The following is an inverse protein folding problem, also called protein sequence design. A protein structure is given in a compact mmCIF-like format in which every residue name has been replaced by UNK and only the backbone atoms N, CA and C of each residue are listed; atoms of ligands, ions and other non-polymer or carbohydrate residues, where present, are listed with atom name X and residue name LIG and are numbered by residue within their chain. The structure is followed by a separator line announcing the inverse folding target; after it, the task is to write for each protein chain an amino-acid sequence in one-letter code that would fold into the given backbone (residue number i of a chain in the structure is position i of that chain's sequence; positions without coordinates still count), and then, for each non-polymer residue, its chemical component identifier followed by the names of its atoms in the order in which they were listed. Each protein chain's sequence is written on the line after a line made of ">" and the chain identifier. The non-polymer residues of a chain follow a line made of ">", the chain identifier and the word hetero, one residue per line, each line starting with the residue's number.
data_IF_438513908641
#
_entry.id   IF_438513908641
#
_cell.length_a   1.000
_cell.length_b   1.000
_cell.length_c   1.000
_cell.angle_alpha   90.00
_cell.angle_beta   90.00
_cell.angle_gamma   90.00
#
_symmetry.space_group_name_H-M   'P 1'
#
loop_
_entity.id
_entity.type
_entity.pdbx_description
1 polymer ?
#
# COMPACT_ATOMS: atom_id res chain seq x y z
N UNK A 1 -21.83 1.67 1.63
CA UNK A 1 -20.53 1.92 2.89
C UNK A 1 -21.07 3.36 4.33
N UNK A 2 -21.26 4.93 3.75
CA UNK A 2 -21.82 5.80 4.32
C UNK A 2 -22.24 4.74 5.44
N UNK A 3 -23.74 4.44 5.17
CA UNK A 3 -24.50 4.41 6.37
C UNK A 3 -23.99 3.13 7.66
N UNK A 4 -22.96 2.43 7.08
CA UNK A 4 -21.91 1.54 7.74
C UNK A 4 -20.61 1.70 8.69
N UNK A 5 -20.32 3.06 7.99
CA UNK A 5 -18.66 2.82 7.94
C UNK A 5 -18.37 3.30 9.97
N UNK A 6 -19.41 3.95 10.21
CA UNK A 6 -18.99 4.48 11.71
C UNK A 6 -19.38 3.39 12.56
N UNK A 7 -19.72 2.50 12.27
CA UNK A 7 -19.86 1.03 12.85
C UNK A 7 -19.13 0.13 12.35
N UNK A 8 -18.33 0.21 11.03
CA UNK A 8 -17.60 -1.00 11.02
C UNK A 8 -16.19 0.19 9.91
N UNK A 9 -15.14 0.28 11.06
CA UNK A 9 -14.21 1.60 10.62
C UNK A 9 -13.74 0.69 9.72
N UNK A 10 -13.04 -0.44 10.05
CA UNK A 10 -12.19 -0.75 9.52
C UNK A 10 -12.36 -1.65 8.17
N UNK A 11 -11.32 -1.65 7.20
CA UNK A 11 -11.72 -2.42 5.26
C UNK A 11 -10.74 -3.32 5.97
N UNK A 12 -11.66 -4.73 5.32
CA UNK A 12 -10.71 -6.02 5.45
C UNK A 12 -9.93 -5.81 4.06
N UNK A 13 -8.89 -5.91 3.37
CA UNK A 13 -8.12 -6.33 2.30
C UNK A 13 -7.58 -7.50 2.36
N UNK A 14 -6.84 -8.05 1.03
CA UNK A 14 -5.65 -9.09 0.93
C UNK A 14 -4.76 -8.63 0.54
N UNK A 15 -3.39 -9.27 0.51
CA UNK A 15 -2.81 -8.48 0.02
C UNK A 15 -1.18 -9.50 0.11
N UNK A 16 -0.67 -9.69 -0.88
CA UNK A 16 0.31 -10.93 -0.91
C UNK A 16 1.68 -10.52 -1.03
N UNK A 17 2.90 -10.84 -0.82
CA UNK A 17 3.78 -10.81 -0.34
C UNK A 17 5.02 -12.06 -1.10
N UNK A 18 5.75 -11.76 -2.30
CA UNK A 18 6.31 -12.66 -3.04
C UNK A 18 7.85 -12.32 -2.99
N UNK A 19 8.76 -13.18 -2.51
CA UNK A 19 10.41 -12.67 -2.62
C UNK A 19 10.45 -13.98 -3.86
N UNK A 20 11.36 -13.30 -5.18
CA UNK A 20 11.94 -13.96 -5.96
C UNK A 20 13.47 -13.33 -6.26
N UNK A 21 14.28 -14.05 -5.68
CA UNK A 21 15.31 -14.10 -5.62
C UNK A 21 16.12 -12.28 -4.95
N UNK A 22 16.21 -11.32 -5.08
CA UNK A 22 16.76 -10.09 -4.32
C UNK A 22 15.20 -9.05 -4.82
N UNK A 23 14.36 -9.74 -5.17
CA UNK A 23 12.99 -8.49 -5.69
C UNK A 23 11.79 -9.26 -4.68
N UNK A 24 11.12 -7.90 -4.33
CA UNK A 24 9.37 -8.26 -4.31
C UNK A 24 9.02 -7.99 -4.98
N UNK A 25 7.78 -8.98 -4.91
CA UNK A 25 6.74 -8.32 -4.85
C UNK A 25 5.66 -7.91 -4.69
N UNK A 26 5.06 -7.13 -4.03
CA UNK A 26 4.31 -6.55 -3.02
C UNK A 26 2.59 -6.32 -3.97
N UNK A 27 1.60 -7.13 -3.80
CA UNK A 27 0.38 -6.39 -4.27
C UNK A 27 -0.95 -6.07 -3.40
N UNK A 28 -1.39 -4.86 -3.83
CA UNK A 28 -2.91 -4.15 -3.21
C UNK A 28 -3.62 -4.13 -3.72
N UNK A 29 -4.98 -4.33 -3.36
CA UNK A 29 -6.44 -3.69 -4.09
C UNK A 29 -7.07 -2.79 -4.56
N UNK A 30 -5.61 -1.50 -4.15
CA UNK A 30 -5.84 0.12 -4.34
C UNK A 30 -5.62 0.54 -5.64
N UNK A 31 -5.53 1.74 -6.41
CA UNK A 31 -5.03 2.54 -6.85
C UNK A 31 -4.56 3.57 -5.73
N UNK A 32 -2.95 3.07 -5.73
CA UNK A 32 -2.08 4.12 -4.89
C UNK A 32 -1.44 5.56 -5.70
N UNK A 33 -1.28 6.30 -5.13
CA UNK A 33 -0.84 7.56 -4.65
C UNK A 33 0.84 7.16 -5.03
N UNK A 34 1.48 7.77 -5.82
CA UNK A 34 3.02 7.20 -5.56
C UNK A 34 4.23 7.25 -5.01
N UNK A 35 3.58 8.15 -3.75
CA UNK A 35 4.26 8.79 -2.22
C UNK A 35 3.88 7.32 -1.62
N UNK A 36 3.10 6.62 -1.69
CA UNK A 36 2.89 4.81 -0.63
C UNK A 36 4.24 4.03 -1.43
N UNK A 37 4.15 3.78 -2.88
CA UNK A 37 4.95 3.10 -3.21
C UNK A 37 6.60 3.81 -3.29
N UNK A 38 6.56 4.66 -2.99
CA UNK A 38 8.51 5.44 -2.38
C UNK A 38 8.10 4.88 -0.92
N UNK A 39 7.22 5.01 -0.74
CA UNK A 39 7.36 4.92 1.19
C UNK A 39 8.10 3.41 1.43
N UNK A 40 7.34 2.32 0.55
CA UNK A 40 7.17 1.07 0.42
C UNK A 40 8.69 0.85 0.10
N UNK A 41 8.98 1.09 -1.10
CA UNK A 41 10.35 1.07 -1.94
C UNK A 41 11.57 1.30 -0.74
N UNK A 42 11.30 2.39 -0.47
CA UNK A 42 12.61 2.98 0.75
C UNK A 42 12.72 2.55 1.77
N UNK A 43 11.84 1.77 2.36
CA UNK A 43 11.77 1.13 3.27
C UNK A 43 11.91 -0.51 3.50
N UNK A 44 11.43 -1.01 2.58
CA UNK A 44 11.83 -2.31 2.21
C UNK A 44 13.52 -2.68 1.99
N UNK A 45 13.67 -3.83 3.25
CA UNK A 45 15.13 -4.47 3.05
C UNK A 45 15.24 -5.11 1.23
N UNK A 46 14.57 -5.43 0.54
CA UNK A 46 14.28 -6.07 -1.01
C UNK A 46 15.13 -4.87 -1.72
N UNK A 47 16.19 -5.21 -2.78
CA UNK A 47 17.22 -4.47 -3.84
C UNK A 47 16.15 -4.04 -4.50
N UNK A 48 14.63 -4.86 -4.83
CA UNK A 48 13.81 -3.92 -6.07
C UNK A 48 12.57 -4.70 -5.52
N UNK A 49 11.64 -3.47 -4.89
CA UNK A 49 10.56 -3.86 -4.59
C UNK A 49 9.43 -3.30 -6.29
N UNK A 50 8.30 -4.38 -6.38
CA UNK A 50 7.27 -4.54 -7.27
C UNK A 50 6.08 -4.23 -6.44
N UNK A 51 5.40 -2.78 -6.66
CA UNK A 51 4.25 -2.58 -6.49
C UNK A 51 2.74 -3.34 -7.50
N UNK A 52 2.15 -4.16 -7.11
CA UNK A 52 1.05 -4.31 -7.82
C UNK A 52 -0.09 -4.22 -7.30
N UNK A 53 -0.32 -3.18 -8.07
CA UNK A 53 -1.92 -2.23 -7.79
C UNK A 53 -3.15 -3.06 -8.33
N UNK A 54 -4.29 -3.12 -7.80
CA UNK A 54 -5.48 -3.64 -8.84
C UNK A 54 -5.20 -4.94 -8.01
N UNK A 55 -4.59 -5.79 -7.47
CA UNK A 55 -4.58 -7.20 -7.32
C UNK A 55 -5.32 -7.89 -5.83
N UNK A 56 -5.54 -8.76 -5.53
CA UNK A 56 -6.26 -9.75 -4.49
C UNK A 56 -7.87 -8.75 -4.23
N UNK A 57 -8.58 -9.07 -5.48
CA UNK A 57 -9.95 -8.78 -4.89
C UNK A 57 -10.17 -7.40 -5.36
N UNK A 58 -10.35 -6.44 -6.26
CA UNK A 58 -10.03 -5.04 -6.67
C UNK A 58 -11.70 -4.77 -6.48
N UNK A 59 -12.76 -5.42 -5.76
CA UNK A 59 -14.09 -4.84 -6.31
C UNK A 59 -14.20 -3.86 -5.42
N UNK A 60 -13.61 -3.88 -4.44
CA UNK A 60 -13.60 -3.23 -3.30
C UNK A 60 -11.96 -2.24 -2.96
N UNK A 61 -11.39 -2.58 -3.83
CA UNK A 61 -10.40 -1.52 -4.03
C UNK A 61 -10.77 -0.47 -5.00
N UNK A 62 -10.57 1.04 -4.50
CA UNK A 62 -10.79 2.40 -4.71
C UNK A 62 -9.47 2.91 -5.01
N UNK A 63 -9.18 4.28 -5.42
CA UNK A 63 -8.31 5.29 -5.05
C UNK A 63 -7.71 5.14 -3.32
N UNK A 64 -6.61 4.94 -2.87
CA UNK A 64 -6.13 5.32 -1.71
C UNK A 64 -5.96 7.00 -1.40
N UNK A 65 -6.41 7.60 -1.02
CA UNK A 65 -5.20 9.18 -1.07
C UNK A 65 -4.88 9.56 0.39
N UNK A 66 -3.42 10.26 -0.16
CA UNK A 66 -2.63 10.44 0.70
C UNK A 66 -3.41 11.87 1.41
N UNK A 67 -3.00 12.69 2.67
CA UNK A 67 -3.54 13.73 3.31
C UNK A 67 -3.44 14.83 2.22
N UNK A 68 -1.86 14.95 1.21
CA UNK A 68 -1.89 16.24 0.25
C UNK A 68 -2.83 15.73 -0.22
N UNK A 69 -3.15 14.61 -1.22
CA UNK A 69 -4.38 14.11 -2.16
C UNK A 69 -5.66 15.28 -1.87
N UNK A 70 -5.93 14.34 -0.53
CA UNK A 70 -7.03 15.48 -0.27
C UNK A 70 -7.31 16.63 0.29
N UNK A 71 -6.30 17.42 0.12
CA UNK A 71 -6.24 18.78 0.86
C UNK A 71 -6.08 19.53 -0.70
N UNK A 72 -5.55 18.75 -2.10
CA UNK A 72 -5.70 19.13 -3.50
C UNK A 72 -6.83 18.83 -3.85
N UNK A 73 -8.24 17.66 -3.68
CA UNK A 73 -9.35 17.70 -3.83
C UNK A 73 -9.81 17.65 -5.43
N UNK A 74 -8.75 16.70 -5.84
CA UNK A 74 -8.97 16.27 -7.27
C UNK A 74 -9.65 15.17 -7.88
N UNK A 75 -10.02 14.55 -8.87
CA UNK A 75 -10.75 13.04 -8.72
C UNK A 75 -10.78 12.02 -7.87
N UNK A 76 -9.05 11.90 -7.95
CA UNK A 76 -9.43 10.32 -6.71
C UNK A 76 -8.63 10.80 -5.82
N UNK A 77 -9.44 11.98 -5.01
CA UNK A 77 -9.26 12.30 -3.56
C UNK A 77 -10.60 12.50 -3.01
N UNK A 78 -11.88 12.50 -4.20
CA UNK A 78 -13.15 12.53 -3.72
C UNK A 78 -13.71 11.63 -3.36
N UNK A 79 -14.32 12.27 -2.08
CA UNK A 79 -15.23 10.95 -1.43
C UNK A 79 -15.82 9.81 -2.02
N UNK A 80 -16.43 9.96 -3.02
CA UNK A 80 -17.19 8.92 -3.99
C UNK A 80 -16.04 8.32 -4.35
N UNK A 81 -14.91 8.53 -4.72
CA UNK A 81 -13.62 7.63 -4.96
C UNK A 81 -12.68 6.96 -3.80
N UNK A 82 -13.23 7.29 -2.99
CA UNK A 82 -12.11 6.64 -1.81
C UNK A 82 -13.30 6.35 -0.63
N UNK A 83 -12.66 4.70 0.08
CA UNK A 83 -13.24 3.89 0.94
C UNK A 83 -12.87 4.15 1.98
N UNK A 84 -11.13 4.23 1.80
CA UNK A 84 -10.20 4.30 3.01
C UNK A 84 -9.60 5.52 2.61
N UNK A 85 -8.99 5.95 4.04
CA UNK A 85 -8.42 7.57 4.43
C UNK A 85 -7.13 7.49 4.42
N UNK A 86 -5.98 8.39 4.54
CA UNK A 86 -4.71 8.38 4.85
C UNK A 86 -4.38 7.33 5.95
N UNK A 87 -5.03 7.57 6.95
CA UNK A 87 -4.83 6.20 8.29
C UNK A 87 -4.94 4.76 7.46
N UNK A 88 -5.51 4.63 6.51
CA UNK A 88 -5.41 2.92 6.16
C UNK A 88 -4.36 2.54 5.25
N UNK A 89 -4.01 4.05 4.50
CA UNK A 89 -2.96 4.32 3.69
C UNK A 89 -1.84 3.82 4.68
N UNK A 90 -1.48 4.65 5.68
CA UNK A 90 -0.31 4.77 6.80
C UNK A 90 0.08 3.23 6.97
N UNK A 91 -1.49 2.26 7.45
CA UNK A 91 -0.92 0.61 7.90
C UNK A 91 -0.95 -0.19 6.45
N UNK A 92 -1.16 0.40 5.64
CA UNK A 92 -1.26 -0.38 4.06
C UNK A 92 0.14 -0.39 3.99
N UNK A 93 1.31 0.89 4.41
CA UNK A 93 2.87 0.67 3.84
C UNK A 93 3.08 -0.05 5.32
N UNK A 94 2.64 0.56 6.43
CA UNK A 94 3.90 -0.38 7.63
C UNK A 94 3.69 -1.90 7.56
N UNK A 95 2.48 -2.61 7.04
CA UNK A 95 1.96 -3.55 7.17
C UNK A 95 3.05 -4.28 5.72
N UNK A 96 3.15 -3.61 4.83
CA UNK A 96 3.69 -4.06 3.55
C UNK A 96 5.15 -4.19 4.08
N UNK A 97 6.13 -2.93 4.69
CA UNK A 97 7.01 -3.27 4.96
C UNK A 97 7.33 -4.22 5.60
N UNK A 98 6.55 -4.42 6.67
CA UNK A 98 7.07 -5.12 8.01
C UNK A 98 6.84 -6.68 6.99
N UNK A 99 5.77 -7.03 6.52
CA UNK A 99 5.96 -7.92 5.43
C UNK A 99 7.01 -8.66 4.56
N UNK A 100 7.55 -7.58 3.95
CA UNK A 100 8.66 -7.92 3.09
C UNK A 100 9.61 -7.99 3.57
N UNK A 101 9.88 -7.22 4.53
CA UNK A 101 11.51 -7.21 5.79
C UNK A 101 11.20 -8.42 6.14
N UNK A 102 10.41 -9.07 6.88
CA UNK A 102 10.35 -10.19 7.46
C UNK A 102 10.94 -11.71 6.19
N UNK A 103 10.39 -11.21 4.67
CA UNK A 103 10.79 -12.08 3.33
C UNK A 103 11.91 -12.23 3.64
N UNK A 104 13.17 -10.88 3.96
CA UNK A 104 14.60 -10.49 3.48
C UNK A 104 15.23 -10.46 4.59
N UNK A 105 14.99 -11.07 6.15
CA UNK A 105 15.66 -10.95 7.25
C UNK A 105 17.08 -11.34 7.54
N UNK A 106 17.26 -11.70 6.86
CA UNK A 106 18.91 -12.58 6.32
C UNK A 106 19.82 -11.89 5.40
N UNK A 107 19.04 -10.95 5.19
CA UNK A 107 19.52 -10.44 3.93
C UNK A 107 20.51 -9.40 4.35
N UNK A 108 21.91 -9.26 3.38
CA UNK A 108 22.76 -7.82 3.84
C UNK A 108 23.37 -7.64 2.30
N UNK A 109 22.85 -6.48 1.61
CA UNK A 109 23.21 -5.91 0.54
C UNK A 109 24.31 -5.14 0.81
N UNK A 110 25.57 -5.35 -0.21
CA UNK A 110 27.14 -4.71 -0.17
C UNK A 110 26.46 -2.85 -0.20
N UNK A 111 26.52 -1.93 0.15
CA UNK A 111 26.40 -0.90 0.24
C UNK A 111 27.26 -0.15 -0.87
N UNK A 112 26.05 0.54 -1.92
CA UNK A 112 26.84 1.10 -3.31
C UNK A 112 26.91 2.95 -3.20
N UNK A 113 27.05 3.19 -1.73
CA UNK A 113 27.20 4.85 -1.60
C UNK A 113 27.58 4.27 0.05
#
# INVERSE_FOLDING_TARGET
>A
RYERQDKEPNHRIEAHFIRLGDVAFATNPFELFIDYSHQIHCRSNALQTFQIQLADGSENGFYLPTQRALDGGHYSALIKSNWVGPEGGKVLVDESVDAINSLFADVTYAKTR
#
